data_IF_588050406307
#
_entry.id   IF_588050406307
#
_cell.length_a   1.000
_cell.length_b   1.000
_cell.length_c   1.000
_cell.angle_alpha   90.00
_cell.angle_beta   90.00
_cell.angle_gamma   90.00
#
_symmetry.space_group_name_H-M   'P 1'
#
loop_
_entity.id
_entity.type
_entity.pdbx_description
1 polymer ?
#
# COMPACT_ATOMS: atom_id res chain seq x y z
N UNK A 1 3.36 9.44 -20.21
CA UNK A 1 3.30 9.55 -19.00
C UNK A 1 3.56 8.64 -18.22
N UNK A 2 4.30 8.47 -17.12
CA UNK A 2 4.58 7.69 -16.47
C UNK A 2 4.40 7.82 -15.00
N UNK A 3 3.60 6.76 -14.59
CA UNK A 3 2.83 6.21 -13.09
C UNK A 3 3.58 5.25 -12.53
N UNK A 4 4.34 5.82 -11.18
CA UNK A 4 4.91 4.52 -10.59
C UNK A 4 4.32 4.57 -9.17
N UNK A 5 4.01 3.33 -9.12
CA UNK A 5 3.20 2.36 -7.81
C UNK A 5 3.97 1.87 -7.18
N UNK A 6 4.02 2.64 -5.88
CA UNK A 6 4.76 1.57 -4.79
C UNK A 6 4.06 0.60 -4.55
N UNK A 7 4.64 -1.04 -4.25
CA UNK A 7 4.24 -2.01 -4.03
C UNK A 7 5.31 -2.79 -2.94
N UNK A 8 4.39 -3.32 -1.82
CA UNK A 8 5.17 -3.83 -0.64
C UNK A 8 4.41 -5.14 -0.67
N UNK A 9 5.40 -6.67 -0.24
CA UNK A 9 5.13 -7.43 -0.19
C UNK A 9 5.13 -7.25 1.61
N UNK A 10 3.95 -7.92 1.83
CA UNK A 10 3.63 -8.15 3.48
C UNK A 10 3.26 -9.34 4.18
N UNK A 11 3.39 -9.52 5.51
CA UNK A 11 3.67 -11.28 6.09
C UNK A 11 2.28 -11.13 6.74
N UNK A 12 1.57 -11.98 6.48
CA UNK A 12 0.52 -12.09 7.07
C UNK A 12 0.31 -13.64 8.32
N UNK A 13 0.09 -13.53 9.08
CA UNK A 13 0.78 -14.41 10.64
C UNK A 13 -0.91 -15.29 10.70
N UNK A 14 -0.32 -16.84 10.78
CA UNK A 14 -1.24 -17.72 10.80
C UNK A 14 -1.92 -17.79 12.12
N UNK A 15 -2.98 -18.09 12.56
CA UNK A 15 -3.93 -18.46 13.85
C UNK A 15 -2.66 -18.77 14.56
N UNK A 16 -1.88 -20.12 14.26
CA UNK A 16 -1.33 -20.32 15.19
C UNK A 16 0.10 -20.42 15.46
N UNK A 17 1.01 -19.14 15.60
CA UNK A 17 1.89 -18.71 15.86
C UNK A 17 2.51 -19.15 17.05
N UNK A 18 4.22 -18.24 17.18
CA UNK A 18 5.18 -18.30 17.84
C UNK A 18 6.07 -17.25 18.01
N UNK A 19 5.91 -16.50 18.59
CA UNK A 19 6.95 -14.93 19.12
C UNK A 19 8.35 -15.69 19.75
N UNK A 20 9.36 -15.11 19.01
CA UNK A 20 10.88 -15.63 19.74
C UNK A 20 11.60 -14.50 18.95
N UNK A 21 12.53 -13.90 20.12
CA UNK A 21 13.98 -13.02 19.55
C UNK A 21 12.85 -11.89 18.97
N UNK A 22 11.37 -10.96 19.24
CA UNK A 22 11.00 -10.18 18.91
C UNK A 22 10.50 -10.42 17.33
N UNK A 23 10.62 -11.46 16.98
CA UNK A 23 10.01 -12.30 15.46
C UNK A 23 8.97 -12.95 15.81
N UNK A 24 7.96 -12.72 15.19
CA UNK A 24 7.37 -14.52 14.52
C UNK A 24 7.94 -15.47 14.03
N UNK A 25 8.06 -16.55 13.79
CA UNK A 25 8.55 -17.19 13.17
C UNK A 25 8.56 -17.40 11.79
N UNK A 26 9.17 -17.56 11.26
CA UNK A 26 9.03 -17.20 9.58
C UNK A 26 7.98 -18.72 9.74
N UNK A 27 8.18 -19.90 9.93
CA UNK A 27 7.09 -20.84 9.40
C UNK A 27 5.85 -20.33 9.80
N UNK A 28 5.70 -19.77 10.43
CA UNK A 28 3.41 -19.33 10.43
C UNK A 28 3.70 -18.40 9.44
N UNK A 29 4.42 -17.37 8.62
CA UNK A 29 4.01 -16.55 7.79
C UNK A 29 4.13 -16.94 6.87
N UNK A 30 2.49 -16.66 5.91
CA UNK A 30 2.49 -16.44 4.57
C UNK A 30 3.05 -14.64 4.26
N UNK A 31 2.90 -14.70 2.93
CA UNK A 31 3.34 -13.41 1.96
C UNK A 31 2.46 -12.97 1.11
N UNK A 32 2.13 -12.15 0.86
CA UNK A 32 0.98 -11.66 -0.24
C UNK A 32 1.74 -9.81 -0.33
N UNK A 33 0.66 -9.67 -1.47
CA UNK A 33 0.27 -8.21 -2.15
C UNK A 33 -0.10 -7.58 -1.13
N UNK A 34 0.60 -6.65 -0.62
CA UNK A 34 -0.45 -5.51 0.42
C UNK A 34 -1.86 -5.15 -0.35
N UNK A 35 -2.68 -5.04 0.06
CA UNK A 35 -3.66 -4.91 0.41
C UNK A 35 -4.48 -3.69 -0.56
N UNK A 36 -3.50 -2.47 0.49
CA UNK A 36 -3.78 -1.28 -0.65
C UNK A 36 -2.99 -1.22 -1.85
N UNK A 37 -1.68 -2.15 -1.91
CA UNK A 37 -0.95 -1.06 -3.14
C UNK A 37 -2.08 -2.43 -3.98
N UNK A 38 -2.98 -3.26 -3.89
CA UNK A 38 -3.92 -3.79 -5.04
C UNK A 38 -4.51 -3.12 -5.92
N UNK A 39 -5.13 -2.03 -4.78
CA UNK A 39 -5.86 -0.92 -5.53
C UNK A 39 -5.19 0.41 -5.96
N UNK A 40 -4.17 0.77 -5.17
CA UNK A 40 -3.43 1.43 -6.01
C UNK A 40 -2.49 0.62 -7.78
N UNK A 41 -2.32 -0.18 -7.96
CA UNK A 41 -1.91 -0.71 -8.92
C UNK A 41 -3.20 -1.13 -10.08
N UNK A 42 -4.14 -1.31 -9.95
CA UNK A 42 -5.54 -1.14 -10.25
C UNK A 42 -5.52 0.13 -11.10
N UNK A 43 -6.04 0.96 -9.71
CA UNK A 43 -6.13 2.75 -10.39
C UNK A 43 -5.08 3.06 -11.95
N UNK A 44 -3.24 2.50 -11.34
CA UNK A 44 -2.70 3.13 -12.51
C UNK A 44 -2.91 1.87 -13.93
N UNK A 45 -3.22 0.81 -13.79
CA UNK A 45 -3.82 0.23 -14.76
C UNK A 45 -5.47 0.42 -15.45
N UNK A 46 -5.87 0.94 -14.84
CA UNK A 46 -7.29 1.86 -15.39
C UNK A 46 -7.04 3.55 -15.79
N UNK A 47 -5.62 4.12 -15.31
CA UNK A 47 -5.94 5.01 -16.25
C UNK A 47 -4.76 4.98 -17.18
N UNK A 48 -3.94 4.11 -17.08
CA UNK A 48 -2.89 3.66 -18.90
C UNK A 48 -4.21 2.78 -19.25
N UNK A 49 -5.20 2.19 -19.05
CA UNK A 49 -6.38 1.51 -20.15
C UNK A 49 -7.55 2.77 -20.81
N UNK A 50 -7.15 3.89 -19.92
CA UNK A 50 -8.50 5.06 -20.42
C UNK A 50 -7.28 6.30 -21.42
N UNK A 51 -6.16 5.76 -21.32
CA UNK A 51 -5.12 6.71 -22.05
C UNK A 51 -5.51 6.63 -23.62
N UNK A 52 -5.58 8.12 -24.52
CA UNK A 52 -5.15 8.06 -25.70
C UNK A 52 -3.74 7.34 -26.03
N UNK A 53 -2.76 8.13 -25.65
CA UNK A 53 -1.54 8.65 -25.40
C UNK A 53 -0.83 7.25 -24.63
N UNK A 54 0.32 7.01 -24.77
CA UNK A 54 1.00 5.89 -24.10
C UNK A 54 1.46 6.40 -22.73
N UNK A 55 1.34 5.60 -22.39
CA UNK A 55 1.14 5.48 -20.73
C UNK A 55 1.70 4.31 -20.03
N UNK A 56 3.22 4.28 -19.71
CA UNK A 56 3.91 3.43 -18.65
C UNK A 56 3.98 3.02 -16.77
N UNK A 57 3.28 2.38 -16.80
CA UNK A 57 3.08 1.49 -15.35
C UNK A 57 4.60 1.16 -14.85
N UNK A 58 4.74 1.50 -14.04
CA UNK A 58 6.50 0.63 -13.46
C UNK A 58 5.92 0.59 -11.94
N UNK A 59 6.26 -0.59 -11.17
CA UNK A 59 6.23 -0.79 -9.86
C UNK A 59 7.65 -0.65 -9.31
N UNK A 60 7.48 -0.42 -7.83
CA UNK A 60 8.87 -0.53 -6.98
C UNK A 60 8.84 -0.80 -5.63
N UNK A 61 9.45 -1.91 -5.65
CA UNK A 61 9.16 -2.47 -4.30
C UNK A 61 10.45 -2.58 -3.50
N UNK A 62 10.49 -2.33 -1.98
CA UNK A 62 11.91 -2.75 -1.35
C UNK A 62 11.27 -3.82 -0.44
N UNK A 63 12.63 -4.87 -0.98
CA UNK A 63 12.20 -6.20 -0.36
C UNK A 63 13.49 -7.14 -0.99
N UNK A 64 13.66 -8.25 -0.46
CA UNK A 64 14.26 -9.24 -0.49
C UNK A 64 13.78 -10.19 -1.77
N UNK A 65 14.62 -11.09 -2.51
CA UNK A 65 14.67 -11.70 -3.94
C UNK A 65 13.01 -12.27 -3.69
N UNK A 66 12.73 -13.00 -2.27
CA UNK A 66 11.55 -13.96 -2.68
C UNK A 66 10.65 -12.83 -2.71
N UNK A 67 10.24 -11.39 -2.57
CA UNK A 67 9.30 -10.05 -3.28
C UNK A 67 9.17 -10.19 -4.26
N UNK A 68 9.74 -10.93 -5.37
CA UNK A 68 9.57 -11.35 -6.53
C UNK A 68 8.42 -11.70 -7.05
N UNK A 69 7.89 -12.59 -6.58
CA UNK A 69 6.22 -13.12 -6.85
C UNK A 69 5.79 -12.35 -6.43
N UNK A 70 5.69 -11.74 -5.65
CA UNK A 70 4.15 -10.12 -5.17
C UNK A 70 4.94 -9.58 -6.31
N UNK A 71 6.11 -9.27 -7.09
CA UNK A 71 6.51 -8.11 -7.96
C UNK A 71 5.60 -8.87 -9.09
N UNK A 72 5.95 -9.86 -9.46
CA UNK A 72 5.32 -10.76 -10.42
C UNK A 72 3.50 -11.01 -10.87
N UNK A 73 3.18 -10.82 -9.69
CA UNK A 73 1.70 -10.73 -9.13
C UNK A 73 1.15 -9.26 -9.99
N UNK A 74 2.07 -8.13 -9.41
CA UNK A 74 1.62 -6.81 -10.07
C UNK A 74 2.01 -6.49 -11.19
N UNK A 75 3.05 -7.41 -11.64
CA UNK A 75 3.26 -7.18 -13.28
C UNK A 75 1.85 -8.03 -14.55
N UNK A 76 1.39 -9.08 -13.89
CA UNK A 76 0.29 -10.29 -13.99
C UNK A 76 -0.91 -9.07 -13.81
N UNK A 77 -1.42 -8.42 -13.24
CA UNK A 77 -2.09 -7.49 -13.07
C UNK A 77 -2.24 -6.18 -14.17
N UNK A 78 -1.06 -5.83 -15.14
CA UNK A 78 -1.11 -4.87 -15.88
C UNK A 78 0.42 -4.12 -15.86
N UNK A 79 0.59 -4.25 -14.85
CA UNK A 79 2.10 -3.12 -14.39
C UNK A 79 3.08 -3.63 -15.58
N UNK A 80 4.02 -2.58 -16.39
CA UNK A 80 4.86 -2.76 -17.37
C UNK A 80 6.11 -3.72 -17.12
N UNK A 81 6.95 -2.65 -16.25
CA UNK A 81 7.89 -3.24 -15.55
C UNK A 81 8.07 -3.27 -14.23
N UNK A 82 8.94 -3.67 -13.11
CA UNK A 82 9.21 -3.46 -11.68
C UNK A 82 10.67 -2.95 -11.51
N UNK A 83 10.56 -2.21 -10.54
CA UNK A 83 12.25 -1.49 -9.81
C UNK A 83 12.40 -2.52 -8.65
N UNK A 84 13.51 -3.64 -8.23
CA UNK A 84 13.64 -4.29 -6.80
C UNK A 84 14.34 -3.77 -6.33
N UNK A 85 14.47 -2.76 -4.71
CA UNK A 85 15.33 -2.63 -3.87
C UNK A 85 15.91 -2.90 -3.25
N UNK A 86 17.44 -4.07 -3.46
CA UNK A 86 17.46 -5.08 -2.46
C UNK A 86 19.06 -5.00 -1.68
N UNK A 87 19.53 -5.00 -0.97
CA UNK A 87 20.80 -4.65 -0.26
C UNK A 87 20.93 -5.58 0.65
N UNK A 88 22.24 -6.48 0.78
CA UNK A 88 22.51 -6.98 1.96
C UNK A 88 22.73 -6.82 3.40
N UNK A 89 22.68 -4.85 3.14
CA UNK A 89 22.61 -4.47 4.47
C UNK A 89 21.39 -4.11 4.44
N UNK A 90 20.02 -4.42 4.13
CA UNK A 90 18.87 -4.23 4.49
C UNK A 90 18.42 -5.61 5.17
N UNK A 91 19.08 -6.73 5.19
CA UNK A 91 18.68 -7.95 6.01
C UNK A 91 19.06 -7.54 7.42
N UNK A 92 18.01 -8.49 8.10
CA UNK A 92 18.43 -8.58 9.40
C UNK A 92 17.68 -7.23 10.24
N UNK A 93 17.67 -6.27 9.31
CA UNK A 93 17.39 -4.66 10.26
C UNK A 93 16.38 -4.34 10.75
N UNK A 94 15.53 -5.81 10.87
CA UNK A 94 14.05 -5.39 11.69
C UNK A 94 12.89 -4.58 10.92
N UNK A 95 12.78 -3.63 11.85
CA UNK A 95 11.44 -2.43 11.25
C UNK A 95 12.17 -1.27 10.86
N UNK A 96 12.18 -1.28 9.33
CA UNK A 96 12.72 0.14 8.68
C UNK A 96 11.59 1.16 9.19
N UNK A 97 11.97 2.65 9.55
CA UNK A 97 11.22 3.22 9.70
C UNK A 97 10.52 4.22 7.76
N UNK A 98 9.56 5.03 8.09
CA UNK A 98 8.91 5.62 7.32
C UNK A 98 10.31 6.56 6.53
N UNK A 99 11.15 7.17 6.85
CA UNK A 99 12.38 7.98 6.18
C UNK A 99 13.38 7.40 5.74
N UNK A 100 13.59 6.10 6.11
CA UNK A 100 14.65 5.13 5.93
C UNK A 100 14.16 4.67 4.25
N UNK A 101 12.65 4.45 3.90
CA UNK A 101 11.64 4.03 3.02
C UNK A 101 11.51 4.48 2.12
N UNK A 102 11.06 6.14 1.98
CA UNK A 102 11.12 7.54 1.79
C UNK A 102 12.47 7.71 1.18
N UNK A 103 13.41 7.57 1.57
CA UNK A 103 14.59 8.11 0.53
C UNK A 103 15.03 7.20 -0.09
N UNK A 104 14.77 5.62 0.21
CA UNK A 104 14.78 4.66 -0.88
C UNK A 104 13.77 5.27 -2.00
N UNK A 105 12.82 5.00 -1.81
CA UNK A 105 11.65 5.40 -3.19
C UNK A 105 11.95 6.35 -4.02
N UNK A 106 12.13 7.41 -2.70
CA UNK A 106 13.03 8.79 -3.93
C UNK A 106 13.48 8.58 -4.64
N UNK A 107 14.54 7.59 -4.60
CA UNK A 107 16.01 8.01 -5.71
C UNK A 107 15.65 7.34 -6.42
N UNK A 108 14.29 6.18 -6.94
CA UNK A 108 13.86 5.21 -7.81
C UNK A 108 12.74 6.53 -8.30
N UNK A 109 12.08 7.51 -7.66
CA UNK A 109 11.22 8.67 -8.32
C UNK A 109 11.79 9.65 -9.00
N UNK A 110 13.26 9.52 -8.37
CA UNK A 110 14.03 10.85 -9.28
C UNK A 110 14.74 10.29 -10.42
N UNK A 111 15.36 8.55 -10.35
CA UNK A 111 15.70 7.78 -11.28
C UNK A 111 14.55 7.89 -12.63
N UNK A 112 13.25 7.56 -12.33
CA UNK A 112 12.45 7.29 -13.02
C UNK A 112 11.62 8.54 -14.04
N UNK A 113 11.90 9.40 -12.99
CA UNK A 113 11.25 11.12 -13.12
C UNK A 113 9.60 10.72 -13.76
N UNK A 114 8.70 10.10 -12.82
CA UNK A 114 7.04 10.20 -13.32
C UNK A 114 6.80 10.96 -13.24
N UNK A 115 5.46 11.34 -13.80
CA UNK A 115 4.26 12.39 -13.58
C UNK A 115 3.29 12.31 -12.21
N UNK A 116 3.10 11.14 -12.14
CA UNK A 116 2.43 10.38 -11.01
C UNK A 116 2.88 9.07 -10.40
N UNK A 117 3.05 9.56 -8.85
CA UNK A 117 2.99 8.19 -8.08
C UNK A 117 2.04 7.45 -7.10
N UNK A 118 1.54 6.55 -7.08
CA UNK A 118 0.52 5.91 -6.57
C UNK A 118 1.06 4.88 -5.39
N UNK A 119 0.49 5.32 -4.24
CA UNK A 119 1.03 4.57 -3.36
C UNK A 119 -0.46 3.68 -2.27
N UNK A 120 -0.19 2.48 -1.54
CA UNK A 120 -1.38 2.43 -0.84
C UNK A 120 -0.91 3.17 0.49
N UNK A 121 -2.27 3.53 1.10
CA UNK A 121 -2.54 4.28 2.16
C UNK A 121 -1.42 3.50 3.51
N UNK A 122 -2.07 2.67 3.61
CA UNK A 122 -0.71 2.47 4.83
C UNK A 122 -0.59 0.36 4.28
N UNK A 123 0.37 -0.21 4.93
CA UNK A 123 0.68 -1.94 4.77
C UNK A 123 0.36 -2.25 5.88
N UNK A 124 -0.44 -3.55 5.73
CA UNK A 124 -1.42 -4.52 6.56
C UNK A 124 -0.01 -5.33 7.46
N UNK A 125 1.12 -4.72 7.60
CA UNK A 125 1.91 -5.48 8.77
C UNK A 125 2.34 -4.80 9.54
N UNK A 126 2.81 -3.24 8.83
CA UNK A 126 3.29 -2.24 9.67
C UNK A 126 2.09 -0.96 10.35
N UNK A 127 1.12 -0.58 9.41
CA UNK A 127 0.24 0.18 9.64
C UNK A 127 0.57 1.78 9.86
N UNK A 128 2.11 2.47 9.34
CA UNK A 128 2.15 3.29 9.73
C UNK A 128 1.51 4.64 8.65
N UNK A 129 0.93 4.39 7.85
CA UNK A 129 0.46 5.10 7.56
C UNK A 129 0.78 6.51 6.71
N UNK A 130 1.97 6.38 6.21
CA UNK A 130 2.62 7.56 6.24
C UNK A 130 3.55 7.90 5.24
N UNK A 131 3.88 6.44 4.25
CA UNK A 131 5.06 6.44 3.66
C UNK A 131 4.98 7.36 2.41
N UNK A 132 3.73 7.18 1.71
CA UNK A 132 3.57 7.97 0.37
C UNK A 132 3.50 9.17 0.65
N UNK A 133 2.69 9.95 1.65
CA UNK A 133 2.99 11.60 1.76
C UNK A 133 4.33 11.82 2.42
N UNK A 134 5.23 11.35 3.17
CA UNK A 134 6.17 11.62 3.29
C UNK A 134 7.75 11.31 2.05
N UNK A 135 7.40 10.51 1.27
CA UNK A 135 8.10 10.50 -0.17
C UNK A 135 7.75 11.55 -0.78
N UNK A 136 6.29 12.04 -0.96
CA UNK A 136 5.88 13.02 -1.30
C UNK A 136 6.53 14.69 -1.31
N UNK A 137 7.10 15.04 0.43
CA UNK A 137 7.26 15.72 0.72
C UNK A 137 8.70 15.64 0.17
N UNK A 138 9.36 14.21 0.62
CA UNK A 138 11.00 14.52 -0.05
C UNK A 138 11.63 14.17 -1.29
N UNK A 139 10.94 14.08 -2.30
CA UNK A 139 11.04 14.64 -3.75
C UNK A 139 10.73 15.98 -4.24
N UNK A 140 9.55 16.57 -3.55
CA UNK A 140 9.20 17.91 -3.74
C UNK A 140 8.14 17.66 -4.62
N UNK A 141 7.15 16.54 -4.65
CA UNK A 141 5.82 16.66 -5.13
C UNK A 141 4.64 17.06 -4.51
N UNK A 142 3.55 17.65 -5.09
CA UNK A 142 2.66 17.55 -4.37
C UNK A 142 2.10 16.07 -4.07
N UNK A 143 0.65 16.75 -3.23
CA UNK A 143 0.20 15.23 -2.57
C UNK A 143 -1.06 14.99 -2.06
N UNK A 144 -1.87 14.05 -2.30
CA UNK A 144 -3.16 13.80 -1.84
C UNK A 144 -3.15 12.81 -0.89
N UNK A 145 -3.17 12.86 0.32
CA UNK A 145 -4.00 11.42 0.94
C UNK A 145 -5.19 10.72 1.12
N UNK A 146 -4.98 9.33 1.39
CA UNK A 146 -6.51 8.66 1.58
C UNK A 146 -7.22 8.95 0.19
N UNK A 147 -7.18 9.21 -0.60
CA UNK A 147 -8.00 8.96 -1.97
C UNK A 147 -8.67 7.92 -2.37
N UNK A 148 -10.10 8.61 -2.50
CA UNK A 148 -11.29 7.05 -2.58
C UNK A 148 -12.28 7.85 -4.22
N UNK A 149 -11.57 8.59 -4.63
CA UNK A 149 -11.56 8.46 -5.98
C UNK A 149 -10.69 9.49 -7.02
N UNK A 150 -10.72 9.72 -8.08
CA UNK A 150 -9.71 9.93 -9.19
C UNK A 150 -10.13 10.21 -10.22
N UNK A 151 -10.31 11.32 -10.63
CA UNK A 151 -10.88 11.86 -11.86
C UNK A 151 -9.68 11.50 -13.14
N UNK A 152 -9.48 10.23 -13.64
CA UNK A 152 -8.79 10.39 -14.45
C UNK A 152 -8.81 10.71 -15.59
N UNK A 153 -9.27 11.46 -16.24
CA UNK A 153 -9.72 12.13 -17.53
C UNK A 153 -8.83 13.41 -17.36
N UNK A 154 -9.02 14.43 -16.14
CA UNK A 154 -8.20 15.43 -15.72
C UNK A 154 -6.99 14.95 -15.39
N UNK A 155 -6.54 13.96 -14.99
CA UNK A 155 -5.37 13.62 -14.83
C UNK A 155 -4.51 13.12 -16.31
N UNK A 156 -4.88 13.03 -17.68
CA UNK A 156 -5.01 12.73 -18.62
C UNK A 156 -4.69 13.62 -19.75
N UNK A 157 -5.80 14.51 -19.34
CA UNK A 157 -6.20 15.56 -20.01
C UNK A 157 -5.79 17.15 -19.94
N UNK A 158 -5.25 17.29 -18.14
CA UNK A 158 -5.05 18.37 -17.96
C UNK A 158 -4.15 18.32 -17.19
N UNK A 159 -3.28 17.05 -16.65
CA UNK A 159 -2.21 17.04 -15.88
C UNK A 159 -2.19 17.67 -14.31
N UNK A 160 -4.22 17.38 -13.95
CA UNK A 160 -4.30 17.85 -12.66
C UNK A 160 -5.32 16.19 -12.13
N UNK A 161 -4.68 16.07 -11.21
CA UNK A 161 -5.60 14.91 -10.20
C UNK A 161 -6.72 15.34 -9.64
N UNK A 162 -7.71 15.44 -9.93
CA UNK A 162 -8.68 15.73 -9.22
C UNK A 162 -9.31 14.75 -8.50
N UNK A 163 -8.95 14.93 -7.40
CA UNK A 163 -9.27 13.72 -5.62
C UNK A 163 -10.37 14.08 -4.66
N UNK A 164 -11.40 12.92 -4.87
CA UNK A 164 -12.55 13.27 -3.42
C UNK A 164 -11.63 12.04 -2.69
N UNK A 165 -11.63 12.81 -1.23
CA UNK A 165 -11.45 12.35 -0.07
C UNK A 165 -12.50 12.14 0.82
N UNK A 166 -12.89 11.77 1.26
CA UNK A 166 -13.70 11.15 2.82
C UNK A 166 -12.84 11.43 4.46
N UNK A 167 -12.98 12.43 5.07
CA UNK A 167 -12.62 12.82 6.39
C UNK A 167 -13.54 12.50 7.47
N UNK A 168 -13.01 11.87 8.81
CA UNK A 168 -13.75 12.50 9.59
C UNK A 168 -14.91 13.32 10.06
N UNK A 169 -16.46 12.47 10.57
CA UNK A 169 -17.66 13.40 10.74
C UNK A 169 -17.96 13.45 9.50
N UNK A 170 -18.22 12.87 8.80
CA UNK A 170 -18.74 12.68 6.96
C UNK A 170 -18.68 13.88 6.27
N UNK A 171 -17.17 14.22 6.82
CA UNK A 171 -16.99 15.60 6.02
C UNK A 171 -16.23 15.07 4.42
N UNK A 172 -16.76 15.43 3.30
CA UNK A 172 -15.96 15.27 2.32
C UNK A 172 -15.17 16.41 1.18
N UNK A 173 -14.08 15.96 1.10
CA UNK A 173 -12.90 16.98 0.50
C UNK A 173 -12.76 16.58 -0.99
N UNK A 174 -12.95 17.71 -1.93
CA UNK A 174 -13.12 17.57 -3.41
C UNK A 174 -11.92 18.53 -3.28
N UNK A 175 -10.54 18.10 -4.13
CA UNK A 175 -9.76 18.82 -4.19
C UNK A 175 -8.62 18.37 -5.78
N UNK A 176 -7.99 19.67 -6.44
CA UNK A 176 -7.43 19.57 -7.49
C UNK A 176 -5.88 19.95 -7.41
N UNK A 177 -5.00 18.40 -7.97
CA UNK A 177 -3.37 18.86 -7.36
C UNK A 177 -2.58 18.52 -8.75
N UNK A 178 -1.99 19.45 -8.44
CA UNK A 178 -0.82 19.63 -10.16
C UNK A 178 -0.11 18.63 -10.16
N UNK A 179 0.53 17.78 -11.24
CA UNK A 179 1.26 17.00 -11.59
C UNK A 179 2.88 17.63 -11.35
N UNK A 180 3.83 17.05 -10.92
CA UNK A 180 3.81 15.61 -10.52
C UNK A 180 3.24 15.55 -8.80
N UNK A 181 3.01 14.42 -9.07
CA UNK A 181 1.87 14.14 -7.45
C UNK A 181 2.58 12.77 -6.90
N UNK A 182 2.00 13.05 -5.64
CA UNK A 182 1.80 11.43 -4.74
C UNK A 182 0.51 11.34 -4.31
N UNK A 183 -0.09 10.16 -4.87
CA UNK A 183 -1.62 9.65 -4.43
C UNK A 183 -1.64 8.95 -3.36
N UNK A 184 -1.88 8.77 -2.28
CA UNK A 184 -2.17 7.40 -1.53
C UNK A 184 -3.30 7.01 -1.74
N UNK A 185 -3.78 5.90 -1.78
CA UNK A 185 -4.98 5.24 -2.66
C UNK A 185 -5.60 4.57 -1.14
N UNK A 186 -6.42 4.55 -1.34
CA UNK A 186 -7.82 3.67 -0.32
C UNK A 186 -8.59 2.68 -0.92
N UNK A 187 -8.55 1.89 -0.26
CA UNK A 187 -9.48 0.48 -0.58
C UNK A 187 -11.37 1.16 -0.93
N UNK A 188 -11.62 0.48 -1.95
CA UNK A 188 -12.79 0.46 -2.22
C UNK A 188 -12.81 1.61 -3.55
N UNK A 189 -12.02 2.48 -3.96
CA UNK A 189 -11.55 3.28 -4.94
C UNK A 189 -12.47 3.08 -6.37
N UNK A 190 -11.80 1.62 -6.62
CA UNK A 190 -11.78 0.31 -7.22
C UNK A 190 -12.18 -0.92 -6.98
N UNK A 191 -12.23 -1.80 -7.84
CA UNK A 191 -12.30 -2.98 -7.72
C UNK A 191 -10.73 -3.67 -8.11
N UNK A 192 -10.16 -3.89 -7.61
CA UNK A 192 -8.92 -5.04 -8.11
C UNK A 192 -9.07 -6.08 -9.11
N UNK A 193 -8.53 -6.05 -10.10
CA UNK A 193 -8.49 -6.94 -11.41
C UNK A 193 -8.20 -8.70 -10.65
N UNK A 194 -8.35 -9.62 -11.05
CA UNK A 194 -7.73 -10.98 -10.95
C UNK A 194 -6.49 -11.10 -11.95
N UNK A 195 -5.40 -11.42 -11.49
CA UNK A 195 -4.22 -11.90 -13.08
C UNK A 195 -5.21 -13.08 -13.48
N UNK A 196 -5.10 -12.59 -14.96
CA UNK A 196 -5.17 -13.78 -15.86
C UNK A 196 -4.31 -14.97 -16.18
N UNK A 197 -4.60 -16.16 -16.60
CA UNK A 197 -3.73 -16.92 -17.03
C UNK A 197 -2.70 -16.27 -17.91
N UNK A 198 -3.13 -15.75 -18.49
CA UNK A 198 -2.31 -14.80 -19.69
C UNK A 198 -0.96 -13.88 -19.12
N UNK A 199 -1.94 -12.95 -17.97
CA UNK A 199 -1.30 -11.89 -17.49
C UNK A 199 0.14 -12.83 -16.60
N UNK A 200 -0.27 -13.74 -16.25
CA UNK A 200 0.87 -14.62 -15.28
C UNK A 200 1.80 -15.13 -16.21
N UNK A 201 1.62 -15.61 -17.54
CA UNK A 201 2.71 -16.05 -18.29
C UNK A 201 3.40 -14.78 -19.10
N UNK A 202 2.64 -13.81 -18.98
CA UNK A 202 4.05 -12.44 -19.65
C UNK A 202 4.80 -11.89 -18.66
N UNK A 203 3.91 -12.02 -16.78
CA UNK A 203 4.53 -11.38 -15.95
C UNK A 203 5.89 -12.46 -15.68
N UNK A 204 5.85 -13.37 -16.46
CA UNK A 204 7.21 -14.27 -16.03
C UNK A 204 8.70 -13.75 -16.78
N UNK A 205 8.01 -12.86 -18.33
CA UNK A 205 9.23 -11.90 -18.99
C UNK A 205 9.45 -10.68 -18.70
N UNK A 206 8.67 -10.34 -18.04
CA UNK A 206 8.55 -8.67 -17.89
C UNK A 206 10.11 -8.46 -16.42
N UNK A 207 10.30 -7.06 -17.13
CA UNK A 207 11.77 -7.18 -16.42
C UNK A 207 11.36 -6.41 -15.36
N UNK A 208 12.01 -7.00 -14.19
CA UNK A 208 12.51 -6.87 -12.61
C UNK A 208 13.69 -5.90 -12.57
N UNK A 209 14.15 -4.74 -12.65
CA UNK A 209 15.32 -3.86 -12.55
C UNK A 209 15.98 -4.21 -11.43
N UNK A 210 16.94 -5.24 -10.71
CA UNK A 210 16.93 -4.97 -9.03
C UNK A 210 18.57 -3.75 -9.03
N UNK A 211 18.07 -3.30 -7.50
CA UNK A 211 18.93 -1.90 -7.53
C UNK A 211 19.40 -2.18 -5.87
N UNK A 212 20.91 -2.17 -5.89
CA UNK A 212 21.66 -2.18 -4.57
C UNK A 212 21.13 -0.57 -4.03
N UNK A 213 21.98 -0.96 -3.10
CA UNK A 213 21.83 0.78 -2.10
C UNK A 213 22.90 1.48 -3.01
N UNK A 214 23.98 0.71 -3.11
CA UNK A 214 25.40 1.49 -3.85
C UNK A 214 24.61 2.32 -5.47
N UNK A 215 23.90 1.57 -6.05
CA UNK A 215 23.44 2.03 -7.03
C UNK A 215 22.48 2.96 -7.20
N UNK A 216 21.54 3.49 -6.06
CA UNK A 216 20.99 4.54 -6.10
C UNK A 216 21.68 5.40 -5.26
N UNK A 217 23.03 5.19 -5.00
CA UNK A 217 24.04 6.03 -4.35
C UNK A 217 24.10 6.11 -2.87
N UNK A 218 23.69 5.08 -2.40
CA UNK A 218 23.72 5.33 -0.94
C UNK A 218 24.58 4.81 -0.47
N UNK A 219 24.65 4.25 1.09
CA UNK A 219 25.67 3.50 2.26
C UNK A 219 24.44 2.92 2.92
N UNK A 220 25.27 2.05 3.87
CA UNK A 220 24.28 1.28 4.84
C UNK A 220 23.91 2.52 5.57
N UNK A 221 24.20 3.79 5.98
CA UNK A 221 23.88 4.28 6.70
C UNK A 221 22.38 5.08 6.21
N UNK A 222 22.11 5.31 5.03
CA UNK A 222 20.86 5.51 4.76
C UNK A 222 19.58 5.22 5.00
N UNK A 223 19.56 3.75 5.36
CA UNK A 223 18.93 2.98 5.78
C UNK A 223 18.61 2.53 7.31
N UNK A 224 19.58 3.86 7.98
CA UNK A 224 19.65 3.57 9.64
C UNK A 224 18.34 3.55 10.09
N UNK A 225 17.71 3.03 10.80
CA UNK A 225 16.01 3.17 11.32
C UNK A 225 16.01 3.92 12.47
N UNK A 226 15.38 4.90 12.83
CA UNK A 226 15.25 5.54 14.17
C UNK A 226 14.01 4.75 15.02
N UNK A 227 13.43 3.81 14.58
CA UNK A 227 12.93 2.87 15.22
C UNK A 227 13.36 1.51 15.57
N UNK A 228 12.92 1.50 17.08
CA UNK A 228 13.89 0.16 17.69
C UNK A 228 12.66 -0.62 18.05
N UNK A 229 12.21 -1.93 17.90
CA UNK A 229 11.46 -2.44 18.47
C UNK A 229 11.60 -3.39 19.44
N UNK A 230 11.13 -2.87 20.95
CA UNK A 230 11.19 -3.37 22.36
C UNK A 230 10.70 -4.43 22.85
N UNK A 231 9.16 -4.74 22.15
CA UNK A 231 7.97 -5.71 22.68
C UNK A 231 7.41 -6.16 21.33
N UNK A 232 7.21 -7.62 21.27
CA UNK A 232 6.50 -8.56 20.69
C UNK A 232 5.60 -9.08 21.37
N UNK A 233 4.21 -8.54 21.39
CA UNK A 233 3.15 -9.84 21.78
C UNK A 233 1.87 -10.35 21.24
N UNK A 234 1.36 -11.46 21.84
CA UNK A 234 -0.27 -11.50 21.23
C UNK A 234 -0.89 -10.88 21.75
N UNK A 235 -1.73 -10.16 21.04
CA UNK A 235 -2.83 -9.45 21.71
C UNK A 235 -3.70 -10.26 22.45
N UNK A 236 -4.07 -10.42 23.77
CA UNK A 236 -5.22 -10.37 24.66
C UNK A 236 -6.68 -10.66 24.07
N UNK A 237 -6.74 -12.29 24.05
CA UNK A 237 -8.25 -11.98 22.89
C UNK A 237 -9.65 -12.43 23.68
N UNK A 238 -9.28 -11.48 25.53
CA UNK A 238 -10.82 -11.23 25.96
C UNK A 238 -11.56 -10.25 25.02
N UNK A 239 -12.79 -11.17 24.68
CA UNK A 239 -13.56 -10.19 23.91
C UNK A 239 -14.57 -10.14 24.76
N UNK A 240 -15.08 -8.47 25.00
CA UNK A 240 -16.69 -8.04 25.63
C UNK A 240 -17.52 -8.01 25.06
N UNK A 241 -17.53 -8.87 23.73
CA UNK A 241 -18.65 -9.38 23.31
C UNK A 241 -19.91 -9.67 23.91
N UNK A 242 -20.97 -9.11 24.11
CA UNK A 242 -22.44 -9.76 24.57
C UNK A 242 -22.97 -10.49 23.40
N UNK A 243 -23.35 -12.21 23.60
CA UNK A 243 -23.96 -12.24 22.38
C UNK A 243 -25.35 -12.87 23.44
N UNK A 244 -26.04 -12.73 21.78
CA UNK A 244 -27.74 -12.93 22.07
C UNK A 244 -27.68 -13.81 21.68
N UNK A 245 -29.05 -14.66 22.33
CA UNK A 245 -29.32 -16.09 22.36
C UNK A 245 -30.88 -15.85 22.01
N UNK A 246 -31.33 -16.76 21.78
CA UNK A 246 -33.03 -16.98 21.80
C UNK A 246 -33.40 -16.90 19.91
N UNK A 247 -34.54 -17.27 19.61
CA UNK A 247 -34.98 -17.14 17.89
C UNK A 247 -34.54 -15.62 17.87
N UNK A 248 -34.73 -15.29 16.36
CA UNK A 248 -34.05 -14.04 15.48
C UNK A 248 -34.67 -12.98 15.54
N UNK A 249 -36.23 -13.26 16.28
CA UNK A 249 -36.56 -12.06 16.84
C UNK A 249 -36.65 -11.69 18.13
N UNK A 250 -35.96 -12.55 18.97
CA UNK A 250 -35.62 -12.00 20.76
C UNK A 250 -33.97 -11.78 20.39
N UNK A 251 -33.50 -11.83 19.39
CA UNK A 251 -31.71 -11.60 19.50
C UNK A 251 -32.06 -10.00 18.70
N UNK A 252 -32.69 -10.21 17.72
CA UNK A 252 -33.10 -8.33 17.06
C UNK A 252 -33.46 -7.51 18.29
N UNK A 253 -34.38 -8.27 18.97
CA UNK A 253 -34.99 -7.09 20.57
C UNK A 253 -33.93 -6.57 21.12
N UNK A 254 -33.12 -7.45 21.67
CA UNK A 254 -31.94 -7.27 22.82
C UNK A 254 -30.99 -6.75 21.94
N UNK A 255 -30.40 -6.65 21.07
CA UNK A 255 -29.75 -5.89 19.93
C UNK A 255 -29.83 -4.47 20.10
N UNK A 256 -31.57 -4.04 19.51
CA UNK A 256 -31.97 -2.85 19.93
C UNK A 256 -32.25 -2.48 21.49
N UNK A 257 -32.23 -2.87 22.15
CA UNK A 257 -31.96 -2.61 23.44
C UNK A 257 -30.78 -2.43 24.11
N UNK A 258 -29.78 -2.98 23.71
CA UNK A 258 -28.54 -2.64 24.19
C UNK A 258 -27.82 -1.63 23.04
N UNK A 259 -28.22 -0.89 21.98
CA UNK A 259 -28.14 0.08 21.01
C UNK A 259 -28.73 1.39 21.56
N UNK A 260 -29.64 0.99 22.08
CA UNK A 260 -30.34 2.30 22.77
C UNK A 260 -29.64 2.64 24.01
N UNK A 261 -29.64 1.27 24.58
CA UNK A 261 -28.68 1.80 26.12
C UNK A 261 -27.29 2.25 25.78
N UNK A 262 -26.40 2.15 24.74
CA UNK A 262 -25.51 2.83 24.28
C UNK A 262 -25.29 4.32 23.37
N UNK A 263 -26.72 4.32 23.64
CA UNK A 263 -27.16 6.14 23.02
C UNK A 263 -27.31 5.99 21.12
N UNK A 264 -26.88 5.12 20.94
CA UNK A 264 -27.79 4.74 19.26
C UNK A 264 -29.24 4.69 19.25
N UNK A 265 -29.72 5.25 18.27
CA UNK A 265 -30.98 6.15 18.08
C UNK A 265 -31.89 6.31 18.61
N UNK A 266 -31.14 7.47 19.58
CA UNK A 266 -31.85 8.23 20.59
C UNK A 266 -31.66 10.00 20.01
N UNK A 267 -32.26 10.25 19.20
CA UNK A 267 -32.83 11.70 18.49
C UNK A 267 -34.61 12.15 19.17
#
# INVERSE_FOLDING_TARGET
>A
MKVLVTVKEVAEVQDDFEIADLEVDPRYLEYDLNEWDEYAVEEAVQLKEAAEAEVEVVSVTVGPERSEETIRMALAKGVDRAVRIWDDALEGRGLMDVAAKARLLGAVVEEEDPDLVLSGVQANDTGFGATGVYLAESVGFEWGAVVNALDKERVLDEGVAGVHRELEGGVEELSEIDIPAVLTIQTGINEPRYASLRGIRQAQSKEIAARSLSDLGFDASAVESRLTLTDMYEPPSESDATFFEGEAGEQAAQLADALREKGVGAE
#
